data_IF_977077426730
#
_entry.id   IF_977077426730
#
_cell.length_a   1.000
_cell.length_b   1.000
_cell.length_c   1.000
_cell.angle_alpha   90.00
_cell.angle_beta   90.00
_cell.angle_gamma   90.00
#
_symmetry.space_group_name_H-M   'P 1'
#
loop_
_entity.id
_entity.type
_entity.pdbx_description
1 polymer ?
#
# COMPACT_ATOMS: atom_id res chain seq x y z
N UNK A 1 -23.47 27.84 -0.51
CA UNK A 1 -24.14 27.52 0.76
C UNK A 1 -24.60 26.25 0.65
N UNK A 2 -23.49 25.87 1.43
CA UNK A 2 -23.32 24.13 2.17
C UNK A 2 -24.56 24.06 2.81
N UNK A 3 -24.54 22.31 2.61
CA UNK A 3 -26.33 21.92 3.16
C UNK A 3 -25.64 20.53 4.29
N UNK A 4 -25.75 20.79 5.37
CA UNK A 4 -25.33 20.22 6.38
C UNK A 4 -26.78 19.05 7.33
N UNK A 5 -26.17 18.08 7.13
CA UNK A 5 -27.46 17.55 7.94
C UNK A 5 -26.87 17.20 9.42
N UNK A 6 -28.25 16.98 10.32
CA UNK A 6 -27.53 17.56 11.82
C UNK A 6 -29.09 16.11 12.60
N UNK A 7 -28.43 15.49 13.32
CA UNK A 7 -29.07 14.51 14.30
C UNK A 7 -29.05 14.89 15.61
N UNK A 8 -30.40 14.83 16.40
CA UNK A 8 -30.57 15.48 17.65
C UNK A 8 -30.36 13.82 18.64
N UNK A 9 -30.30 14.34 19.58
CA UNK A 9 -30.66 12.80 20.96
C UNK A 9 -31.66 12.49 20.50
N UNK A 10 -32.86 13.34 20.62
CA UNK A 10 -34.09 12.90 20.30
C UNK A 10 -34.29 11.79 19.02
N UNK A 11 -33.50 11.52 18.16
CA UNK A 11 -33.63 10.56 16.99
C UNK A 11 -34.07 12.01 15.35
N UNK A 12 -34.24 12.66 16.07
CA UNK A 12 -34.68 14.02 14.59
C UNK A 12 -33.31 13.87 13.72
N UNK A 13 -33.48 13.79 12.43
CA UNK A 13 -32.19 13.96 11.11
C UNK A 13 -33.27 15.38 11.08
N UNK A 14 -32.24 16.63 10.34
CA UNK A 14 -32.39 17.63 9.47
C UNK A 14 -31.70 17.93 8.66
N UNK A 15 -31.75 18.70 7.41
CA UNK A 15 -31.10 19.75 6.76
C UNK A 15 -31.33 21.13 7.20
N UNK A 16 -29.82 21.96 7.21
CA UNK A 16 -29.86 22.60 7.22
C UNK A 16 -28.69 23.89 6.29
N UNK A 17 -28.84 24.74 5.73
CA UNK A 17 -27.96 25.80 4.91
C UNK A 17 -27.25 26.44 5.82
N UNK A 18 -25.69 26.21 5.95
CA UNK A 18 -25.07 27.38 6.72
C UNK A 18 -24.58 27.57 6.23
N UNK A 19 -23.70 29.13 6.67
CA UNK A 19 -22.67 29.59 5.62
C UNK A 19 -21.43 29.05 6.29
N UNK A 20 -20.20 29.07 5.79
CA UNK A 20 -19.23 28.60 5.89
C UNK A 20 -18.74 29.46 7.64
N UNK A 21 -18.41 30.53 7.59
CA UNK A 21 -17.92 31.25 8.36
C UNK A 21 -19.09 30.99 10.03
N UNK A 22 -20.46 30.07 10.01
CA UNK A 22 -20.96 29.59 10.97
C UNK A 22 -20.89 28.64 11.28
N UNK A 23 -19.72 27.97 10.90
CA UNK A 23 -19.83 26.40 10.60
C UNK A 23 -19.81 25.48 12.03
N UNK A 24 -18.80 26.39 13.28
CA UNK A 24 -19.33 25.61 14.47
C UNK A 24 -20.38 26.44 15.48
N UNK A 25 -21.26 27.35 14.74
CA UNK A 25 -22.23 27.57 15.41
C UNK A 25 -23.55 26.27 16.34
N UNK A 26 -23.08 25.94 17.32
CA UNK A 26 -24.87 24.77 17.74
C UNK A 26 -26.22 24.85 16.95
N UNK A 27 -26.20 24.52 16.83
CA UNK A 27 -27.36 23.99 15.60
C UNK A 27 -28.84 23.23 17.20
N UNK A 28 -29.75 24.07 17.04
CA UNK A 28 -31.35 23.44 17.35
C UNK A 28 -32.12 23.25 16.80
N UNK A 29 -32.60 21.73 17.43
CA UNK A 29 -33.79 20.59 16.55
C UNK A 29 -35.16 21.40 17.58
N UNK A 30 -36.06 21.09 16.56
CA UNK A 30 -37.21 21.76 16.86
C UNK A 30 -37.62 21.47 18.19
N UNK A 31 -37.29 19.92 18.71
CA UNK A 31 -37.47 19.49 20.18
C UNK A 31 -37.03 20.51 21.70
N UNK A 32 -35.86 21.64 20.79
CA UNK A 32 -35.05 22.38 21.78
C UNK A 32 -34.10 22.10 22.36
N UNK A 33 -33.45 20.58 21.98
CA UNK A 33 -32.06 20.22 21.70
C UNK A 33 -31.45 20.37 21.33
N UNK A 34 -29.52 20.10 21.70
CA UNK A 34 -28.87 20.51 20.53
C UNK A 34 -28.64 19.47 19.88
N UNK A 35 -28.27 20.16 18.16
CA UNK A 35 -28.07 18.53 17.10
C UNK A 35 -26.76 18.58 16.81
N UNK A 36 -26.34 17.92 16.96
CA UNK A 36 -24.75 17.29 16.30
C UNK A 36 -24.65 17.57 14.89
N UNK A 37 -23.55 17.55 13.92
CA UNK A 37 -23.90 17.24 12.85
C UNK A 37 -23.65 15.76 12.59
N UNK A 38 -24.15 15.40 11.47
CA UNK A 38 -24.14 14.16 11.44
C UNK A 38 -24.02 13.77 10.08
N UNK A 39 -22.80 13.45 9.38
CA UNK A 39 -21.76 13.02 8.37
C UNK A 39 -22.87 11.53 7.69
N UNK A 40 -23.41 12.09 6.66
CA UNK A 40 -24.67 10.84 5.99
C UNK A 40 -23.62 10.22 4.69
N UNK A 41 -23.81 9.04 4.48
CA UNK A 41 -23.56 8.52 3.42
C UNK A 41 -24.60 9.13 2.22
N UNK A 42 -23.27 9.26 1.12
CA UNK A 42 -24.25 9.08 0.36
C UNK A 42 -25.51 8.53 -0.75
N UNK A 43 -26.72 9.04 -0.67
CA UNK A 43 -27.77 7.78 -1.18
C UNK A 43 -27.66 7.21 -2.73
N UNK A 44 -27.03 8.09 -3.44
CA UNK A 44 -26.55 7.78 -4.83
C UNK A 44 -24.71 7.07 -4.78
N UNK A 45 -24.38 6.08 -5.27
CA UNK A 45 -23.23 6.10 -5.41
C UNK A 45 -22.97 5.81 -6.71
N UNK A 46 -21.83 6.27 -7.56
CA UNK A 46 -21.96 5.67 -8.77
C UNK A 46 -21.30 4.43 -8.87
N UNK A 47 -21.53 3.18 -9.70
CA UNK A 47 -20.71 1.94 -9.68
C UNK A 47 -19.79 2.35 -10.70
N UNK A 48 -18.61 1.21 -11.03
CA UNK A 48 -17.39 1.31 -12.45
C UNK A 48 -18.26 0.18 -12.88
N UNK A 49 -17.82 1.41 -14.61
CA UNK A 49 -18.15 0.84 -16.01
C UNK A 49 -18.13 -1.03 -15.63
N UNK A 50 -18.93 -1.14 -16.53
CA UNK A 50 -18.64 -2.84 -16.92
C UNK A 50 -17.64 -3.54 -17.64
N UNK A 51 -17.01 -4.24 -17.25
CA UNK A 51 -15.69 -4.83 -17.23
C UNK A 51 -15.96 -6.29 -18.24
N UNK A 52 -14.75 -6.84 -18.70
CA UNK A 52 -14.25 -8.01 -19.15
C UNK A 52 -13.41 -8.36 -18.02
N UNK A 53 -12.97 -9.73 -17.03
CA UNK A 53 -11.69 -9.60 -16.13
C UNK A 53 -11.01 -10.12 -16.48
N UNK A 54 -9.34 -9.99 -16.63
CA UNK A 54 -8.59 -10.16 -17.06
C UNK A 54 -8.17 -11.32 -16.79
N UNK A 55 -8.81 -12.18 -15.69
CA UNK A 55 -7.97 -13.63 -15.16
C UNK A 55 -8.87 -14.27 -15.26
N UNK A 56 -10.54 -14.39 -15.40
CA UNK A 56 -10.74 -15.39 -16.06
C UNK A 56 -12.11 -15.23 -17.18
N UNK A 57 -11.92 -14.21 -17.65
CA UNK A 57 -13.14 -13.59 -18.67
C UNK A 57 -14.52 -13.49 -18.58
N UNK A 58 -14.99 -13.29 -17.21
CA UNK A 58 -16.01 -13.05 -16.64
C UNK A 58 -16.81 -11.48 -16.34
N UNK A 59 -17.79 -11.20 -16.89
CA UNK A 59 -18.55 -10.05 -16.51
C UNK A 59 -18.75 -9.06 -15.50
N UNK A 60 -17.44 -8.34 -14.76
CA UNK A 60 -18.03 -7.64 -13.60
C UNK A 60 -18.81 -6.06 -14.40
N UNK A 61 -19.91 -6.20 -13.03
CA UNK A 61 -20.53 -5.06 -13.81
C UNK A 61 -20.99 -4.02 -12.03
N UNK A 62 -20.17 -4.64 -10.93
CA UNK A 62 -20.30 -3.77 -9.73
C UNK A 62 -19.23 -4.00 -8.80
N UNK A 63 -18.52 -3.49 -7.94
CA UNK A 63 -17.25 -3.26 -7.16
C UNK A 63 -17.74 -3.98 -6.26
N UNK A 64 -19.14 -4.58 -5.46
CA UNK A 64 -18.98 -6.25 -5.13
C UNK A 64 -18.83 -7.44 -5.57
N UNK A 65 -18.98 -7.22 -7.11
CA UNK A 65 -18.32 -8.22 -7.92
C UNK A 65 -17.14 -8.33 -8.28
N UNK A 66 -16.33 -6.91 -8.68
CA UNK A 66 -15.06 -7.06 -8.85
C UNK A 66 -14.32 -7.55 -7.57
N UNK A 67 -14.89 -7.35 -6.32
CA UNK A 67 -14.18 -7.74 -4.57
C UNK A 67 -14.03 -9.27 -4.43
N UNK A 68 -15.53 -10.09 -5.10
CA UNK A 68 -15.43 -11.29 -5.30
C UNK A 68 -14.78 -12.16 -6.25
N UNK A 69 -14.70 -11.73 -7.11
CA UNK A 69 -13.83 -12.29 -8.32
C UNK A 69 -12.22 -12.23 -7.95
N UNK A 70 -11.83 -11.15 -7.18
CA UNK A 70 -10.36 -11.18 -6.48
C UNK A 70 -10.17 -11.93 -5.85
N UNK A 71 -10.73 -12.02 -4.84
CA UNK A 71 -11.10 -12.84 -3.32
C UNK A 71 -10.97 -14.33 -4.04
N UNK A 72 -11.66 -14.82 -5.06
CA UNK A 72 -12.44 -16.25 -5.45
C UNK A 72 -11.02 -16.72 -6.26
N UNK A 73 -9.81 -15.64 -6.75
CA UNK A 73 -8.69 -15.42 -7.76
C UNK A 73 -7.79 -15.84 -6.89
N UNK A 74 -7.74 -15.08 -5.67
CA UNK A 74 -6.78 -15.02 -4.99
C UNK A 74 -5.23 -13.68 -4.65
N UNK A 75 -6.26 -12.79 -5.90
CA UNK A 75 -5.67 -11.76 -6.27
C UNK A 75 -6.07 -10.27 -5.69
N UNK A 76 -5.19 -9.63 -5.71
CA UNK A 76 -5.04 -7.79 -5.22
C UNK A 76 -5.65 -7.12 -5.85
N UNK A 77 -5.73 -6.13 -5.87
CA UNK A 77 -5.86 -5.10 -6.53
C UNK A 77 -4.21 -4.13 -6.92
N UNK A 78 -4.84 -4.09 -8.47
CA UNK A 78 -3.37 -3.52 -8.52
C UNK A 78 -3.24 -1.53 -8.78
N UNK A 79 -2.60 -1.82 -7.78
CA UNK A 79 -2.12 -0.18 -7.61
C UNK A 79 -0.55 0.15 -8.26
N UNK A 80 -0.63 1.19 -9.17
CA UNK A 80 0.78 1.52 -9.21
C UNK A 80 2.04 1.51 -8.89
N UNK A 81 1.83 1.65 -7.57
CA UNK A 81 2.85 2.20 -6.92
C UNK A 81 3.75 0.60 -5.79
N UNK A 82 2.83 -0.74 -6.25
CA UNK A 82 3.08 -1.73 -5.79
C UNK A 82 4.40 -1.98 -6.39
N UNK A 83 4.42 -1.77 -8.22
CA UNK A 83 5.72 -1.78 -8.77
C UNK A 83 7.23 -1.25 -7.78
N UNK A 84 7.19 0.34 -7.50
CA UNK A 84 7.90 0.83 -6.96
C UNK A 84 8.35 0.14 -5.71
N UNK A 85 7.26 0.19 -4.40
CA UNK A 85 7.29 -0.38 -3.54
C UNK A 85 8.32 -2.10 -3.92
N UNK A 86 7.69 -3.02 -4.88
CA UNK A 86 8.79 -4.04 -4.78
C UNK A 86 10.15 -4.31 -5.40
N UNK A 87 10.27 -2.39 -6.37
CA UNK A 87 12.07 -2.33 -6.40
C UNK A 87 12.91 -2.26 -5.22
N UNK A 88 11.73 -1.13 -4.78
CA UNK A 88 12.86 -0.36 -3.34
C UNK A 88 12.73 -2.08 -2.33
N UNK A 89 11.62 -3.42 -2.35
CA UNK A 89 12.08 -4.55 -1.42
C UNK A 89 13.49 -5.33 -2.30
N UNK A 90 13.48 -5.10 -3.06
CA UNK A 90 14.01 -6.02 -4.05
C UNK A 90 15.77 -5.58 -3.91
N UNK A 91 15.37 -4.26 -4.10
CA UNK A 91 17.00 -3.41 -3.89
C UNK A 91 17.66 -3.25 -2.19
N UNK A 92 16.77 -3.55 -1.32
CA UNK A 92 16.79 -3.57 0.01
C UNK A 92 17.41 -5.21 0.20
N UNK A 93 16.57 -6.24 -0.32
CA UNK A 93 16.99 -7.41 -0.33
C UNK A 93 18.59 -7.80 -0.71
N UNK A 94 19.16 -7.15 -1.75
CA UNK A 94 19.81 -7.51 -2.71
C UNK A 94 20.96 -6.84 -1.66
N UNK A 95 20.90 -5.48 -1.19
CA UNK A 95 21.99 -4.64 -0.14
C UNK A 95 22.03 -5.68 0.87
N UNK A 96 21.39 -6.28 1.42
CA UNK A 96 21.21 -6.85 2.54
C UNK A 96 22.02 -8.63 2.28
N UNK A 97 21.88 -9.00 1.28
CA UNK A 97 22.68 -10.13 0.85
C UNK A 97 23.97 -9.91 0.38
N UNK A 98 24.44 -8.45 -0.40
CA UNK A 98 25.43 -8.23 -0.63
C UNK A 98 26.42 -7.83 0.61
N UNK A 99 25.77 -7.38 1.53
CA UNK A 99 26.27 -7.81 2.97
C UNK A 99 26.86 -8.43 3.99
N UNK A 100 25.82 -9.40 3.77
CA UNK A 100 26.45 -10.90 3.80
C UNK A 100 27.36 -11.63 3.47
N UNK A 101 27.29 -11.47 1.97
CA UNK A 101 28.41 -11.85 1.07
C UNK A 101 30.08 -11.45 1.72
N UNK A 102 30.10 -10.12 1.82
CA UNK A 102 31.29 -9.51 2.47
C UNK A 102 31.49 -10.36 3.68
N UNK A 103 30.80 -10.33 4.61
CA UNK A 103 31.45 -11.00 6.11
C UNK A 103 31.56 -12.41 5.73
N UNK A 104 30.60 -12.67 4.94
CA UNK A 104 31.02 -14.28 5.01
C UNK A 104 32.48 -15.04 3.88
N UNK A 105 32.74 -13.53 3.17
CA UNK A 105 34.26 -13.92 2.48
C UNK A 105 35.32 -13.35 3.08
N UNK A 106 34.85 -12.19 4.04
CA UNK A 106 35.70 -11.99 5.15
C UNK A 106 36.25 -12.98 6.36
N UNK A 107 35.55 -13.72 6.84
CA UNK A 107 35.35 -14.48 7.84
C UNK A 107 36.25 -16.38 7.13
N UNK A 108 35.82 -16.08 5.94
CA UNK A 108 36.39 -17.44 4.80
C UNK A 108 38.46 -17.01 4.70
N UNK A 109 38.43 -15.83 4.44
CA UNK A 109 40.16 -15.65 4.09
C UNK A 109 40.33 -15.51 5.34
N UNK A 110 39.51 -15.15 6.70
CA UNK A 110 40.77 -15.31 8.48
C UNK A 110 40.97 -16.23 8.44
N UNK A 111 39.96 -17.93 8.30
CA UNK A 111 39.96 -18.77 8.36
C UNK A 111 41.05 -19.36 7.63
N UNK A 112 41.51 -18.80 6.46
CA UNK A 112 42.46 -19.79 5.65
C UNK A 112 43.68 -19.70 6.32
N UNK A 113 44.76 -20.90 6.12
CA UNK A 113 45.91 -20.95 6.47
C UNK A 113 46.83 -19.74 5.52
N UNK A 114 48.03 -19.51 6.29
CA UNK A 114 49.04 -18.33 6.27
C UNK A 114 49.13 -18.62 4.06
N UNK A 115 49.63 -20.24 3.78
CA UNK A 115 50.12 -20.07 2.35
C UNK A 115 49.03 -19.94 1.31
N UNK A 116 47.66 -20.53 1.84
CA UNK A 116 47.04 -19.98 0.78
C UNK A 116 46.33 -18.54 0.78
N UNK A 117 46.17 -17.88 1.89
CA UNK A 117 45.84 -15.85 1.52
C UNK A 117 47.24 -15.62 0.83
N UNK A 118 48.49 -16.12 1.07
CA UNK A 118 49.49 -15.40 0.34
C UNK A 118 49.23 -15.78 -1.29
N UNK A 119 48.99 -17.04 -1.75
CA UNK A 119 48.36 -17.42 -3.21
C UNK A 119 47.56 -16.59 -4.01
N UNK A 120 46.48 -16.63 -2.70
CA UNK A 120 44.91 -15.53 -3.25
C UNK A 120 45.84 -14.47 -3.37
N UNK A 121 46.60 -13.77 -2.77
CA UNK A 121 47.07 -12.49 -3.19
C UNK A 121 47.42 -12.19 -4.41
N UNK A 122 48.65 -13.12 -4.49
CA UNK A 122 49.53 -13.30 -5.52
C UNK A 122 48.79 -13.48 -6.26
N UNK A 123 47.78 -14.37 -7.23
CA UNK A 123 46.56 -14.60 -7.92
C UNK A 123 46.01 -13.21 -7.91
N UNK A 124 45.20 -12.44 -7.03
CA UNK A 124 44.38 -10.88 -7.34
C UNK A 124 45.37 -10.14 -7.89
N UNK A 125 47.00 -9.79 -7.45
CA UNK A 125 47.80 -8.86 -8.26
C UNK A 125 48.11 -9.48 -9.91
N UNK A 126 48.32 -10.69 -10.08
CA UNK A 126 48.33 -11.14 -11.40
C UNK A 126 47.07 -10.73 -12.10
N UNK A 127 45.68 -10.62 -11.67
CA UNK A 127 45.25 -9.80 -12.30
C UNK A 127 43.36 -10.97 -12.46
N UNK A 128 43.78 -12.03 -11.63
CA UNK A 128 42.85 -12.96 -11.79
C UNK A 128 41.24 -12.24 -11.02
N UNK A 129 39.90 -11.52 -12.09
CA UNK A 129 38.61 -11.33 -11.55
C UNK A 129 37.70 -12.66 -11.78
N UNK A 130 36.71 -12.69 -10.40
CA UNK A 130 36.36 -13.57 -10.62
C UNK A 130 34.47 -12.92 -10.53
N UNK A 131 33.32 -13.07 -11.76
CA UNK A 131 32.20 -12.34 -11.27
C UNK A 131 31.82 -13.30 -10.13
N UNK A 132 30.50 -13.34 -9.95
CA UNK A 132 29.46 -14.30 -9.37
C UNK A 132 28.13 -13.50 -9.74
N UNK A 133 27.43 -14.86 -10.88
CA UNK A 133 26.55 -14.67 -11.55
C UNK A 133 25.25 -15.28 -10.87
N UNK A 134 24.35 -14.64 -10.02
CA UNK A 134 22.90 -15.34 -9.43
C UNK A 134 21.88 -16.17 -10.91
N UNK A 135 21.42 -17.73 -10.71
CA UNK A 135 21.06 -17.95 -11.73
C UNK A 135 19.77 -18.47 -11.38
#
# INVERSE_FOLDING_TARGET
MPIYTFACESGHAFDRYLKLAEYDVPQTCECGKAAQRRICPTMIAVDIPAYQSPIDGRWINSRAQRQEDLKRNGCVEYEPSMKEHAAVARAREDAALDAKVDDTVEAAIHAMPARKREQLIAEIDSGVDVEYTRV
#
